data_IF_824080776650
#
_entry.id   IF_824080776650
#
_cell.length_a   1.000
_cell.length_b   1.000
_cell.length_c   1.000
_cell.angle_alpha   90.00
_cell.angle_beta   90.00
_cell.angle_gamma   90.00
#
_symmetry.space_group_name_H-M   'P 1'
#
loop_
_entity.id
_entity.type
_entity.pdbx_description
1 polymer ?
#
# COMPACT_ATOMS: atom_id res chain seq x y z
N UNK A 1 3.95 -34.11 -4.87
CA UNK A 1 3.03 -32.62 -6.45
C UNK A 1 2.38 -32.06 -4.97
N UNK A 2 2.73 -30.95 -4.81
CA UNK A 2 1.73 -30.13 -3.54
C UNK A 2 0.84 -29.51 -4.94
N UNK A 3 -0.31 -30.11 -4.34
CA UNK A 3 -1.61 -29.37 -5.05
C UNK A 3 -1.90 -28.17 -4.49
N UNK A 4 -1.94 -27.49 -5.57
CA UNK A 4 -2.13 -26.11 -5.37
C UNK A 4 -3.53 -25.63 -5.20
N UNK A 5 -4.77 -26.66 -5.16
CA UNK A 5 -6.08 -26.33 -5.22
C UNK A 5 -6.45 -26.01 -3.51
N UNK A 6 -5.62 -26.41 -2.28
CA UNK A 6 -5.86 -26.40 -1.55
C UNK A 6 -5.49 -25.23 -0.73
N UNK A 7 -4.00 -24.81 -1.44
CA UNK A 7 -3.95 -22.98 -0.81
C UNK A 7 -5.04 -21.43 -1.47
N UNK A 8 -6.08 -22.26 -2.31
CA UNK A 8 -7.10 -21.28 -2.77
C UNK A 8 -8.44 -21.13 -1.64
N UNK A 9 -9.07 -22.48 -1.42
CA UNK A 9 -9.84 -22.96 -0.68
C UNK A 9 -9.26 -22.61 1.11
N UNK A 10 -9.78 -21.03 0.97
CA UNK A 10 -9.77 -20.66 2.62
C UNK A 10 -10.03 -22.05 3.74
N UNK A 11 -9.47 -22.37 4.72
CA UNK A 11 -9.96 -23.17 5.63
C UNK A 11 -11.64 -23.19 5.86
N UNK A 12 -12.27 -24.25 6.07
CA UNK A 12 -13.37 -24.04 6.29
C UNK A 12 -14.27 -23.15 7.06
N UNK A 13 -15.03 -21.91 7.28
CA UNK A 13 -15.30 -20.82 7.96
C UNK A 13 -14.92 -19.72 7.79
N UNK A 14 -13.42 -19.35 6.86
CA UNK A 14 -12.93 -18.34 6.56
C UNK A 14 -12.82 -17.75 5.24
N UNK A 15 -14.07 -16.86 5.52
CA UNK A 15 -14.45 -16.38 3.82
C UNK A 15 -13.62 -15.04 3.92
N UNK A 16 -13.21 -14.31 2.25
CA UNK A 16 -12.96 -12.73 2.15
C UNK A 16 -11.90 -12.25 2.41
N UNK A 17 -11.19 -10.83 2.23
CA UNK A 17 -10.47 -10.11 2.40
C UNK A 17 -10.76 -9.69 3.37
N UNK A 18 -9.78 -8.92 5.17
CA UNK A 18 -10.15 -8.00 5.41
C UNK A 18 -9.26 -6.95 4.57
N UNK A 19 -9.52 -5.61 4.40
CA UNK A 19 -9.02 -4.52 4.16
C UNK A 19 -8.91 -3.60 4.79
N UNK A 20 -7.70 -3.31 5.33
CA UNK A 20 -7.33 -1.99 6.01
C UNK A 20 -6.67 -0.79 5.16
N UNK A 21 -8.07 0.67 4.90
CA UNK A 21 -7.31 1.59 4.22
C UNK A 21 -7.08 2.59 5.44
N UNK A 22 -6.02 2.82 5.28
CA UNK A 22 -5.58 3.96 6.31
C UNK A 22 -6.37 3.65 7.81
N UNK A 23 -6.57 5.59 8.66
CA UNK A 23 -6.75 5.11 9.89
C UNK A 23 -6.10 5.31 10.94
N UNK A 24 -6.00 4.84 12.31
CA UNK A 24 -6.16 4.52 13.76
C UNK A 24 -4.99 3.35 13.42
N UNK A 25 -3.98 3.51 14.19
CA UNK A 25 -3.35 1.69 14.31
C UNK A 25 -4.24 0.80 14.62
N UNK A 26 -3.49 -0.62 14.04
CA UNK A 26 -4.50 -1.33 14.12
C UNK A 26 -4.13 -1.92 15.37
N UNK A 27 -5.14 -2.16 15.80
CA UNK A 27 -5.45 -2.79 17.61
C UNK A 27 -5.56 -4.29 17.45
N UNK A 28 -4.86 -4.66 18.44
CA UNK A 28 -4.81 -6.31 18.98
C UNK A 28 -6.11 -6.86 18.51
N UNK A 29 -7.37 -6.15 19.14
CA UNK A 29 -8.90 -7.02 18.58
C UNK A 29 -9.02 -7.32 17.52
N UNK A 30 -8.41 -6.10 16.97
CA UNK A 30 -8.82 -5.93 15.13
C UNK A 30 -7.85 -7.41 14.61
N UNK A 31 -6.53 -7.70 14.85
CA UNK A 31 -5.94 -8.74 14.74
C UNK A 31 -6.47 -10.05 14.89
N UNK A 32 -7.19 -10.25 16.00
CA UNK A 32 -7.61 -11.47 16.67
C UNK A 32 -8.90 -11.32 16.05
N UNK A 33 -10.27 -10.64 15.89
CA UNK A 33 -10.85 -10.32 14.66
C UNK A 33 -10.79 -11.35 13.39
N UNK A 34 -9.49 -10.65 12.72
CA UNK A 34 -8.86 -11.11 11.52
C UNK A 34 -8.35 -12.04 11.13
N UNK A 35 -7.91 -13.18 12.21
CA UNK A 35 -7.26 -14.40 12.45
C UNK A 35 -8.12 -15.17 12.38
N UNK A 36 -9.58 -14.86 12.81
CA UNK A 36 -10.52 -15.88 13.28
C UNK A 36 -11.32 -15.97 11.93
N UNK A 37 -11.57 -14.58 10.83
CA UNK A 37 -12.54 -14.26 9.93
C UNK A 37 -12.18 -14.12 8.61
N UNK A 38 -10.74 -14.10 8.58
CA UNK A 38 -10.47 -14.10 6.63
C UNK A 38 -9.47 -14.92 6.62
N UNK A 39 -9.49 -14.99 5.23
CA UNK A 39 -8.29 -15.55 5.03
C UNK A 39 -7.09 -15.34 3.89
N UNK A 40 -7.65 -13.77 3.51
CA UNK A 40 -6.44 -12.33 3.22
C UNK A 40 -6.95 -11.55 3.89
N UNK A 41 -5.77 -10.78 3.81
CA UNK A 41 -5.31 -9.11 4.58
C UNK A 41 -4.82 -8.84 3.56
N UNK A 42 -5.47 -7.51 3.09
CA UNK A 42 -4.91 -6.05 2.53
C UNK A 42 -4.38 -5.15 3.82
N UNK A 43 -3.06 -4.63 3.53
CA UNK A 43 -2.68 -3.97 5.44
C UNK A 43 -1.90 -2.76 4.38
N UNK A 44 -1.81 -2.07 4.68
CA UNK A 44 -0.91 -0.53 4.19
C UNK A 44 0.64 -1.14 4.70
N UNK A 45 1.48 -0.51 3.78
CA UNK A 45 3.15 -1.03 3.46
C UNK A 45 3.35 -1.14 4.79
N UNK A 46 3.30 0.28 5.94
CA UNK A 46 4.13 0.41 6.91
C UNK A 46 3.54 -0.79 8.26
N UNK A 47 2.87 -1.28 8.06
CA UNK A 47 1.88 -2.39 8.87
C UNK A 47 2.29 -3.81 9.06
N UNK A 48 3.72 -3.83 9.55
CA UNK A 48 4.32 -5.05 9.29
C UNK A 48 4.38 -5.19 10.87
N UNK A 49 4.40 -5.30 11.77
CA UNK A 49 3.75 -5.76 13.00
C UNK A 49 2.96 -6.38 13.21
N UNK A 50 1.79 -5.80 12.07
CA UNK A 50 0.48 -6.26 12.01
C UNK A 50 0.48 -7.61 10.89
N UNK A 51 1.76 -7.20 9.97
CA UNK A 51 1.76 -8.86 8.81
C UNK A 51 2.47 -10.02 9.63
N UNK A 52 3.29 -8.99 10.40
CA UNK A 52 3.73 -10.32 11.22
C UNK A 52 3.15 -11.26 12.06
N UNK A 53 1.96 -10.87 13.17
CA UNK A 53 1.06 -11.02 13.80
C UNK A 53 -0.06 -12.10 12.88
N UNK A 54 -0.24 -11.56 12.24
CA UNK A 54 -1.53 -12.57 10.84
C UNK A 54 -1.00 -14.15 10.74
N UNK A 55 0.88 -13.66 9.84
CA UNK A 55 1.35 -15.04 9.45
C UNK A 55 1.80 -15.55 10.82
N UNK A 56 1.77 -15.23 11.91
CA UNK A 56 2.51 -16.59 12.94
C UNK A 56 0.86 -16.84 13.41
N UNK A 57 -0.10 -16.53 13.13
CA UNK A 57 -1.64 -16.85 14.30
C UNK A 57 -2.59 -17.28 13.22
N UNK A 58 -2.09 -17.27 11.66
CA UNK A 58 -2.98 -17.51 10.80
C UNK A 58 -2.08 -18.03 9.65
N UNK A 59 -0.86 -18.55 9.22
CA UNK A 59 0.01 -19.37 8.53
C UNK A 59 -0.53 -19.23 7.20
N UNK A 60 -1.63 -19.66 7.18
CA UNK A 60 -1.98 -19.86 5.61
C UNK A 60 -3.05 -18.73 5.13
N UNK A 61 -3.05 -17.81 5.75
CA UNK A 61 -3.44 -16.59 5.69
C UNK A 61 -2.92 -15.73 4.64
N UNK A 62 -3.04 -15.36 3.50
CA UNK A 62 -2.35 -14.23 1.88
C UNK A 62 -2.52 -12.86 2.94
N UNK A 63 -1.16 -12.47 2.99
CA UNK A 63 -0.93 -11.04 3.35
C UNK A 63 -0.27 -10.35 2.40
N UNK A 64 -1.29 -8.96 1.89
CA UNK A 64 -1.13 -8.36 0.79
C UNK A 64 -0.93 -6.46 1.34
N UNK A 65 -0.03 -6.07 0.72
CA UNK A 65 0.64 -4.98 0.99
C UNK A 65 -0.54 -3.54 0.23
N UNK A 66 -1.48 -2.81 0.56
CA UNK A 66 -1.93 -2.11 -0.44
C UNK A 66 -1.19 -0.92 -1.47
N UNK A 67 -1.06 -1.08 -2.38
CA UNK A 67 -0.21 0.19 -3.22
C UNK A 67 -1.11 1.05 -4.00
N UNK A 68 -1.03 2.58 -4.06
CA UNK A 68 -1.50 3.72 -4.84
C UNK A 68 -0.90 3.62 -5.58
N UNK A 69 -0.82 3.91 -6.83
CA UNK A 69 -0.41 4.19 -8.25
C UNK A 69 -0.61 5.48 -8.82
N UNK A 70 -1.99 6.02 -7.77
CA UNK A 70 -2.57 7.23 -8.34
C UNK A 70 -2.08 8.90 -7.70
N UNK A 71 -1.69 8.50 -6.30
CA UNK A 71 -1.48 9.53 -5.46
C UNK A 71 -0.33 9.40 -4.76
N UNK A 72 0.25 10.73 -3.90
CA UNK A 72 1.24 10.81 -2.62
C UNK A 72 0.14 11.36 -1.63
N UNK A 73 0.44 11.12 -0.17
CA UNK A 73 0.00 11.22 0.54
C UNK A 73 0.89 12.18 1.76
N UNK A 74 0.66 13.51 2.21
CA UNK A 74 1.46 13.47 3.49
C UNK A 74 1.41 12.99 4.81
N UNK A 75 0.46 11.88 5.15
CA UNK A 75 -0.09 11.61 6.41
C UNK A 75 0.58 10.50 7.07
N UNK A 76 1.46 9.91 5.09
CA UNK A 76 1.82 8.64 5.59
C UNK A 76 3.12 8.60 6.57
N UNK A 77 3.20 7.40 7.63
CA UNK A 77 4.27 7.97 8.50
C UNK A 77 5.98 7.44 8.18
N UNK A 78 5.73 6.54 6.78
CA UNK A 78 6.88 6.05 6.68
C UNK A 78 7.06 4.66 7.29
N UNK A 79 8.47 4.26 7.30
CA UNK A 79 9.27 4.21 5.79
C UNK A 79 8.98 3.90 4.58
N UNK A 80 7.64 3.15 4.48
CA UNK A 80 8.02 2.70 3.64
C UNK A 80 6.04 3.29 2.74
N UNK A 81 6.08 3.52 1.71
CA UNK A 81 5.00 4.53 1.43
C UNK A 81 4.08 3.82 0.59
N UNK A 82 2.84 3.89 0.24
CA UNK A 82 1.85 2.98 -0.30
C UNK A 82 2.26 3.69 -1.81
N UNK A 83 2.68 4.65 -1.98
CA UNK A 83 3.05 4.25 -3.76
C UNK A 83 4.65 4.39 -3.96
N UNK A 84 5.01 4.13 -2.88
CA UNK A 84 6.85 4.36 -2.64
C UNK A 84 7.51 5.27 -2.91
N UNK A 85 6.77 6.81 -2.99
CA UNK A 85 7.55 8.27 -2.88
C UNK A 85 7.06 8.69 -1.68
N UNK A 86 7.47 9.02 -1.12
CA UNK A 86 7.19 10.16 0.38
C UNK A 86 6.90 11.62 -0.02
N UNK A 87 6.09 11.93 0.91
CA UNK A 87 6.32 13.51 0.09
C UNK A 87 6.89 14.06 0.06
N UNK A 88 7.76 14.29 1.40
CA UNK A 88 9.59 14.69 0.75
C UNK A 88 9.90 14.95 -0.79
N UNK A 89 9.88 13.37 -0.75
CA UNK A 89 10.56 13.10 -2.04
C UNK A 89 9.81 13.70 -3.28
N UNK A 90 8.70 14.00 -3.31
CA UNK A 90 7.71 14.09 -4.07
C UNK A 90 8.10 15.75 -4.20
N UNK A 91 8.04 17.07 -3.27
CA UNK A 91 8.38 17.85 -2.94
C UNK A 91 9.88 18.64 -3.69
N UNK A 92 10.36 17.25 -3.08
CA UNK A 92 11.64 17.71 -3.76
C UNK A 92 11.86 17.40 -5.66
N UNK A 93 11.33 16.63 -6.02
CA UNK A 93 11.66 16.55 -7.61
C UNK A 93 10.77 18.02 -7.65
N UNK A 94 9.73 18.33 -7.25
CA UNK A 94 9.05 19.79 -7.88
C UNK A 94 10.15 20.51 -8.04
N UNK A 95 10.54 20.76 -6.52
CA UNK A 95 11.65 21.66 -6.25
C UNK A 95 12.93 21.65 -7.61
N UNK A 96 13.39 20.47 -7.91
CA UNK A 96 14.19 20.03 -8.77
C UNK A 96 13.79 20.42 -10.02
N UNK A 97 12.27 20.81 -10.86
CA UNK A 97 11.56 21.42 -12.00
C UNK A 97 11.17 19.98 -12.43
N UNK A 98 10.75 18.91 -11.59
CA UNK A 98 10.44 17.60 -12.01
C UNK A 98 9.03 17.43 -11.53
N UNK A 99 7.98 18.27 -11.97
CA UNK A 99 6.71 18.58 -11.67
C UNK A 99 5.91 16.91 -12.03
N UNK A 100 5.90 16.66 -10.72
CA UNK A 100 4.78 15.57 -10.69
C UNK A 100 3.19 15.53 -10.54
N UNK A 101 3.00 16.27 -10.12
CA UNK A 101 1.89 16.48 -9.81
C UNK A 101 0.41 16.87 -11.14
N UNK A 102 -0.26 16.48 -11.09
CA UNK A 102 -1.55 17.47 -12.03
C UNK A 102 -2.40 18.16 -11.06
N UNK A 103 -2.27 19.42 -11.72
CA UNK A 103 -2.41 20.57 -11.58
C UNK A 103 -4.07 20.89 -12.62
N UNK A 104 -4.74 21.99 -11.81
CA UNK A 104 -6.00 22.32 -12.41
C UNK A 104 -5.75 23.52 -13.64
N UNK A 105 -6.26 24.35 -14.56
CA UNK A 105 -6.12 24.62 -15.48
C UNK A 105 -5.56 26.38 -14.56
N UNK A 106 -5.77 26.46 -13.60
CA UNK A 106 -5.20 28.22 -12.36
C UNK A 106 -4.05 27.39 -11.86
N UNK A 107 -3.55 25.95 -12.09
CA UNK A 107 -1.89 26.05 -11.45
C UNK A 107 -2.23 25.35 -10.45
N UNK A 108 -3.24 25.05 -9.53
CA UNK A 108 -3.48 24.21 -7.99
C UNK A 108 -3.11 23.27 -7.90
N UNK A 109 -2.73 22.42 -7.15
CA UNK A 109 -2.90 21.13 -7.05
C UNK A 109 -4.29 20.13 -7.19
N UNK A 110 -4.24 18.92 -8.26
CA UNK A 110 -5.20 18.49 -8.01
C UNK A 110 -5.63 17.68 -6.88
N UNK A 111 -6.86 17.75 -5.80
CA UNK A 111 -6.40 17.10 -4.61
C UNK A 111 -8.02 16.29 -4.86
N UNK A 112 -7.93 15.28 -4.27
CA UNK A 112 -9.13 14.09 -3.94
C UNK A 112 -10.06 15.14 -2.74
N UNK A 113 -11.34 15.19 -3.59
CA UNK A 113 -12.23 16.17 -2.74
C UNK A 113 -12.80 15.10 -1.41
N UNK A 114 -12.20 15.37 -0.02
CA UNK A 114 -12.83 14.49 1.19
C UNK A 114 -11.62 14.14 1.61
N UNK A 115 -10.33 14.32 0.90
CA UNK A 115 -9.45 13.71 1.60
C UNK A 115 -7.94 14.74 1.06
N UNK A 116 -8.13 15.66 1.82
CA UNK A 116 -6.82 16.39 1.95
C UNK A 116 -5.79 15.67 2.23
N UNK A 117 -4.71 16.65 1.96
CA UNK A 117 -3.46 15.87 1.99
C UNK A 117 -3.23 14.89 0.90
N UNK A 118 -4.44 14.56 0.12
CA UNK A 118 -4.02 13.16 -1.23
C UNK A 118 -3.37 14.29 -2.82
N UNK A 119 -2.33 14.17 -2.96
CA UNK A 119 -2.04 14.47 -4.55
C UNK A 119 -2.09 13.71 -5.43
N UNK A 120 -2.44 13.95 -6.50
CA UNK A 120 -3.04 13.88 -7.64
C UNK A 120 -1.38 13.74 -8.58
N UNK A 121 -0.79 12.61 -9.02
CA UNK A 121 0.20 12.50 -10.36
C UNK A 121 -0.02 12.90 -11.33
N UNK A 122 0.51 13.19 -11.77
CA UNK A 122 0.35 13.43 -13.63
C UNK A 122 0.53 12.15 -14.58
N UNK A 123 0.12 11.66 -15.44
CA UNK A 123 0.01 10.57 -16.28
C UNK A 123 0.36 10.95 -17.71
N UNK A 124 1.62 10.61 -17.91
CA UNK A 124 1.75 10.97 -19.60
C UNK A 124 3.00 11.39 -20.02
N UNK A 125 4.18 11.52 -19.47
CA UNK A 125 5.37 12.33 -19.78
C UNK A 125 6.51 10.86 -19.44
N UNK A 126 7.43 10.46 -20.34
CA UNK A 126 7.54 9.45 -20.77
C UNK A 126 9.27 8.92 -19.81
N UNK A 127 9.26 9.99 -18.78
CA UNK A 127 11.09 10.17 -18.29
C UNK A 127 10.86 9.69 -17.21
N UNK A 128 10.00 9.70 -16.26
CA UNK A 128 10.00 10.17 -14.88
C UNK A 128 8.88 8.84 -14.02
N UNK A 129 7.46 8.66 -14.56
CA UNK A 129 6.43 7.69 -14.05
C UNK A 129 7.25 6.75 -14.16
N UNK A 130 8.23 6.25 -15.74
CA UNK A 130 8.43 4.44 -15.87
C UNK A 130 9.29 4.42 -14.89
N UNK A 131 10.43 4.81 -14.78
CA UNK A 131 11.58 4.67 -13.51
C UNK A 131 10.88 4.18 -12.12
N UNK A 132 10.54 5.41 -11.90
CA UNK A 132 9.66 5.77 -10.35
C UNK A 132 8.57 4.13 -10.06
N UNK A 133 7.89 3.89 -10.71
CA UNK A 133 6.81 3.30 -10.55
C UNK A 133 7.28 1.71 -11.05
N UNK A 134 8.51 1.39 -11.34
CA UNK A 134 8.81 0.15 -11.78
C UNK A 134 9.93 -0.57 -10.37
N UNK A 135 10.62 0.44 -10.09
CA UNK A 135 11.20 0.88 -8.69
C UNK A 135 10.13 0.29 -7.41
N UNK A 136 9.73 1.35 -7.40
CA UNK A 136 8.75 1.05 -6.26
C UNK A 136 7.51 -0.25 -6.18
N UNK A 137 7.65 -0.51 -7.35
CA UNK A 137 6.78 -1.94 -7.33
C UNK A 137 7.63 -2.84 -7.08
N UNK A 138 8.90 -2.92 -7.52
CA UNK A 138 10.14 -4.17 -6.99
C UNK A 138 10.77 -4.29 -5.43
N UNK A 139 10.61 -2.85 -5.20
CA UNK A 139 10.94 -2.85 -3.49
C UNK A 139 10.07 -3.26 -2.64
N UNK A 140 8.77 -2.77 -2.87
CA UNK A 140 7.60 -3.32 -2.21
C UNK A 140 7.34 -5.15 -1.42
N UNK A 141 8.01 -5.68 -2.91
CA UNK A 141 7.48 -7.15 -2.66
C UNK A 141 8.73 -7.72 -2.51
N UNK A 142 10.29 -7.43 -2.88
CA UNK A 142 11.37 -8.18 -3.29
C UNK A 142 11.83 -8.48 -1.77
N UNK A 143 11.84 -7.34 -0.75
CA UNK A 143 12.30 -7.12 0.57
C UNK A 143 11.56 -7.98 1.81
N UNK A 144 10.71 -8.31 1.60
CA UNK A 144 10.40 -9.34 2.70
C UNK A 144 9.75 -10.55 2.63
N UNK A 145 10.16 -11.37 1.94
CA UNK A 145 9.92 -12.77 1.27
C UNK A 145 11.21 -14.08 1.88
N UNK A 146 12.29 -12.84 2.29
CA UNK A 146 13.65 -13.65 2.91
C UNK A 146 13.84 -13.16 3.94
N UNK A 147 13.25 -13.95 5.05
CA UNK A 147 13.64 -13.32 6.63
C UNK A 147 12.93 -14.14 7.19
#
# INVERSE_FOLDING_TARGET
>A
MINNTALRAGVPGRFGAWIRYGGDPITRKQLEFAVQNYSVAILQPWEQDAALYLKKNAPDMVVLAYKCLSSTRSYEPGPIYSSGVSWDTAQQALQNGKDLYARRTDGSLIEWRGYPSTTRWRYGTPTTAGTGWTRSSKNCVTRHLTG
#
